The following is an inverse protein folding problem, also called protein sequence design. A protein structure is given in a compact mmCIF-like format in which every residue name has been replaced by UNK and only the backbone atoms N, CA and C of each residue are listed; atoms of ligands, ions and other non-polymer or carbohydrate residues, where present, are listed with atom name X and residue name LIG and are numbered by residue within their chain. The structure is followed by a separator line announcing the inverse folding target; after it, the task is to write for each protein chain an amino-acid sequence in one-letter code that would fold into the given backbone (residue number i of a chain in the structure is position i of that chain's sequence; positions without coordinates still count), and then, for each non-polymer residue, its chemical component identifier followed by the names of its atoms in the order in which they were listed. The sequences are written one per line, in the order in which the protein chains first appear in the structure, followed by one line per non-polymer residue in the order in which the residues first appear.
data_IF_741814892460
#
_entry.id   IF_741814892460
#
_cell.length_a   1.000
_cell.length_b   1.000
_cell.length_c   1.000
_cell.angle_alpha   90.00
_cell.angle_beta   90.00
_cell.angle_gamma   90.00
#
_symmetry.space_group_name_H-M   'P 1'
#
loop_
_entity.id
_entity.type
_entity.pdbx_description
1 polymer ?
#
# COMPACT_ATOMS: atom_id res chain seq x y z
N UNK A 1 -12.66 -0.19 18.50
CA UNK A 1 -11.89 0.65 17.31
C UNK A 1 -10.88 1.63 17.84
N UNK A 2 -9.76 1.89 16.80
CA UNK A 2 -8.73 2.55 17.31
C UNK A 2 -8.99 3.66 16.90
N UNK A 3 -8.65 4.56 17.94
CA UNK A 3 -9.16 5.86 18.19
C UNK A 3 -7.24 6.60 17.33
N UNK A 4 -7.43 6.07 16.30
CA UNK A 4 -6.67 6.76 15.01
C UNK A 4 -6.49 8.66 14.92
N UNK A 5 -6.50 9.15 15.91
CA UNK A 5 -6.83 11.14 15.87
C UNK A 5 -5.44 10.98 15.07
N UNK A 6 -5.66 12.38 13.99
CA UNK A 6 -5.08 13.00 13.61
C UNK A 6 -3.95 13.85 13.98
N UNK A 7 -2.71 13.99 13.46
CA UNK A 7 -1.30 14.61 13.79
C UNK A 7 -1.84 15.76 14.34
N UNK A 8 -1.49 16.04 15.33
CA UNK A 8 -1.04 17.32 16.30
C UNK A 8 0.10 18.34 15.36
N UNK A 9 -0.03 19.80 15.11
CA UNK A 9 0.79 20.60 14.93
C UNK A 9 1.72 20.13 15.96
N UNK A 10 2.20 20.32 16.86
CA UNK A 10 3.05 19.78 18.25
C UNK A 10 3.94 18.63 17.52
N UNK A 11 3.28 17.85 17.14
CA UNK A 11 3.77 16.24 16.45
C UNK A 11 4.56 16.41 14.86
N UNK A 12 3.87 17.68 14.15
CA UNK A 12 4.09 17.70 12.64
C UNK A 12 5.35 18.65 12.91
N UNK A 13 5.49 19.83 13.63
CA UNK A 13 6.50 20.13 13.76
C UNK A 13 7.71 19.21 14.35
N UNK A 14 7.12 18.65 15.22
CA UNK A 14 8.70 17.36 15.52
C UNK A 14 9.15 16.54 14.10
N UNK A 15 8.03 15.78 13.93
CA UNK A 15 8.49 15.45 12.47
C UNK A 15 8.95 16.42 11.43
N UNK A 16 8.85 17.38 11.57
CA UNK A 16 9.64 17.81 10.30
C UNK A 16 11.19 17.73 11.20
N UNK A 17 11.51 18.41 12.47
CA UNK A 17 12.67 18.34 12.88
C UNK A 17 13.08 17.22 12.84
N UNK A 18 12.37 15.60 13.09
CA UNK A 18 13.61 14.47 12.32
C UNK A 18 13.84 14.53 11.58
N UNK A 19 12.86 15.04 10.55
CA UNK A 19 13.06 14.84 8.95
C UNK A 19 14.43 15.58 8.74
N UNK A 20 14.14 16.77 9.05
CA UNK A 20 15.96 17.78 8.58
C UNK A 20 16.96 16.82 9.15
N UNK A 21 16.93 16.05 10.50
CA UNK A 21 17.72 15.98 11.43
C UNK A 21 18.56 14.56 10.46
N UNK A 22 17.34 13.95 10.00
CA UNK A 22 17.68 12.33 9.17
C UNK A 22 18.77 12.81 7.96
N UNK A 23 17.83 13.70 7.02
CA UNK A 23 18.30 14.53 6.09
C UNK A 23 20.06 15.22 6.04
N UNK A 24 20.31 15.60 7.69
CA UNK A 24 21.42 16.19 7.78
C UNK A 24 22.70 15.60 8.41
N UNK A 25 21.75 14.29 8.52
CA UNK A 25 22.96 12.84 9.08
C UNK A 25 23.19 11.93 8.13
N UNK A 26 22.55 11.97 7.10
CA UNK A 26 22.86 11.41 6.00
C UNK A 26 24.00 11.63 5.50
N UNK A 27 25.04 9.75 4.75
CA UNK A 27 26.23 10.40 4.69
C UNK A 27 26.74 11.15 2.93
N UNK A 28 27.36 12.08 3.07
CA UNK A 28 27.42 13.07 1.64
C UNK A 28 28.78 12.62 1.03
N UNK A 29 29.61 12.25 1.54
CA UNK A 29 31.13 11.94 1.46
C UNK A 29 31.19 10.41 1.31
N UNK A 30 32.52 10.18 0.44
CA UNK A 30 33.60 8.98 0.92
C UNK A 30 33.79 8.84 2.60
N UNK A 31 34.33 10.00 3.06
CA UNK A 31 34.47 9.49 4.37
C UNK A 31 33.51 9.61 6.00
N UNK A 32 32.13 10.45 5.54
CA UNK A 32 31.02 9.67 5.91
C UNK A 32 30.65 8.43 5.63
N UNK A 33 30.74 8.05 4.29
CA UNK A 33 30.48 6.54 4.36
C UNK A 33 31.32 5.29 4.74
N UNK A 34 32.69 5.79 4.72
CA UNK A 34 33.45 4.71 5.80
C UNK A 34 33.04 5.15 7.39
N UNK A 35 32.67 6.06 7.68
CA UNK A 35 31.92 5.93 9.18
C UNK A 35 31.02 5.50 9.63
N UNK A 36 30.31 5.10 8.83
CA UNK A 36 28.94 3.98 8.55
C UNK A 36 29.63 2.81 8.14
N UNK A 37 30.42 2.57 7.75
CA UNK A 37 30.82 0.98 7.20
C UNK A 37 31.71 0.51 8.26
N UNK A 38 32.53 1.75 9.31
CA UNK A 38 33.44 1.16 10.51
C UNK A 38 32.48 1.30 11.69
N UNK A 39 31.39 1.40 11.87
CA UNK A 39 30.42 1.23 12.48
C UNK A 39 29.38 -0.16 12.59
N UNK A 40 29.65 -0.76 11.53
CA UNK A 40 29.20 -2.02 11.18
C UNK A 40 29.73 -2.82 11.70
N UNK A 41 31.17 -2.29 11.41
CA UNK A 41 32.22 -3.83 11.44
C UNK A 41 32.67 -3.32 12.96
N UNK A 42 32.47 -2.16 13.61
CA UNK A 42 32.59 -1.97 15.27
C UNK A 42 31.57 -3.37 16.07
N UNK A 43 30.01 -2.96 15.46
CA UNK A 43 28.83 -3.87 15.71
C UNK A 43 29.20 -5.15 15.22
N UNK A 44 29.68 -5.58 14.46
CA UNK A 44 30.17 -7.16 14.08
C UNK A 44 31.25 -7.87 14.89
N UNK A 45 32.15 -7.33 15.05
CA UNK A 45 33.18 -7.54 16.11
C UNK A 45 32.62 -7.84 17.33
N UNK A 46 32.27 -6.80 17.69
CA UNK A 46 30.82 -6.69 19.52
C UNK A 46 30.88 -8.07 19.49
N UNK A 47 29.71 -8.43 18.26
CA UNK A 47 28.69 -9.43 18.45
C UNK A 47 29.37 -10.79 18.40
N UNK A 48 30.73 -10.69 17.82
CA UNK A 48 31.44 -11.87 17.26
C UNK A 48 32.40 -12.37 18.62
N UNK A 49 33.03 -11.41 19.57
CA UNK A 49 33.17 -10.95 20.60
C UNK A 49 32.19 -11.91 21.39
N UNK A 50 30.91 -12.17 21.74
CA UNK A 50 29.88 -12.00 22.60
C UNK A 50 29.31 -13.90 21.91
N UNK A 51 30.07 -14.24 20.84
CA UNK A 51 30.18 -15.54 20.35
C UNK A 51 29.29 -16.05 19.75
N UNK A 52 28.55 -14.69 18.24
CA UNK A 52 27.61 -14.78 17.40
C UNK A 52 28.07 -15.25 16.21
N UNK A 53 27.26 -15.99 15.48
CA UNK A 53 28.32 -16.64 14.66
C UNK A 53 27.78 -15.88 13.19
N UNK A 54 28.42 -14.89 13.27
CA UNK A 54 28.17 -14.28 11.89
C UNK A 54 29.51 -14.00 11.11
N UNK A 55 29.74 -15.02 9.85
CA UNK A 55 30.95 -14.65 9.54
C UNK A 55 31.65 -13.81 8.68
N UNK A 56 30.37 -12.75 8.12
CA UNK A 56 31.01 -11.60 7.50
C UNK A 56 29.67 -10.62 7.91
N UNK A 57 29.84 -9.21 7.48
CA UNK A 57 29.06 -8.25 7.82
C UNK A 57 27.94 -7.86 6.81
N UNK A 58 27.73 -8.58 6.00
CA UNK A 58 26.65 -8.99 5.27
C UNK A 58 25.80 -9.83 6.11
N UNK A 59 26.03 -11.13 6.69
CA UNK A 59 25.45 -12.14 7.52
C UNK A 59 25.42 -11.63 8.79
N UNK A 60 25.85 -10.12 9.46
CA UNK A 60 25.78 -10.23 10.07
C UNK A 60 24.69 -8.87 10.90
N UNK A 61 24.44 -8.59 9.56
CA UNK A 61 23.26 -7.38 8.92
C UNK A 61 21.85 -7.94 8.73
N UNK A 62 22.39 -9.26 8.52
CA UNK A 62 20.64 -10.30 8.32
C UNK A 62 20.32 -10.40 9.57
N UNK A 63 21.49 -10.61 10.10
CA UNK A 63 21.42 -11.52 11.64
C UNK A 63 20.62 -10.41 12.71
N UNK A 64 20.81 -9.51 12.42
CA UNK A 64 20.25 -8.01 13.10
C UNK A 64 18.81 -8.05 12.90
N UNK A 65 18.64 -8.13 11.32
CA UNK A 65 17.22 -7.99 10.99
C UNK A 65 16.16 -9.26 11.42
N UNK A 66 17.05 -10.63 11.31
CA UNK A 66 16.42 -11.73 12.12
C UNK A 66 15.98 -12.01 13.35
N UNK A 67 16.79 -11.54 14.02
CA UNK A 67 17.10 -12.16 15.43
C UNK A 67 16.97 -10.72 16.68
N UNK A 68 17.14 -9.72 16.38
CA UNK A 68 17.32 -8.37 17.59
C UNK A 68 15.75 -7.75 17.61
N UNK A 69 15.59 -7.48 18.81
CA UNK A 69 13.89 -7.28 19.02
C UNK A 69 13.42 -6.18 18.10
N UNK A 70 12.21 -6.17 17.59
CA UNK A 70 10.97 -5.25 16.93
C UNK A 70 10.43 -4.95 17.42
N UNK A 71 10.54 -4.95 19.17
CA UNK A 71 10.03 -4.05 20.01
C UNK A 71 10.77 -3.36 20.97
N UNK A 72 10.17 -2.02 21.16
CA UNK A 72 10.78 -0.69 21.89
C UNK A 72 9.67 -1.02 23.29
N UNK A 73 10.77 -1.16 24.48
CA UNK A 73 9.84 -1.51 25.97
C UNK A 73 9.55 -0.32 26.48
N UNK A 74 10.20 0.57 26.18
CA UNK A 74 9.64 2.01 26.31
C UNK A 74 8.32 2.56 25.80
N UNK A 75 7.67 1.63 24.91
CA UNK A 75 6.25 1.86 24.20
C UNK A 75 5.33 1.48 24.85
N UNK A 76 4.03 2.25 24.47
CA UNK A 76 2.91 1.02 24.47
C UNK A 76 2.55 0.10 23.58
N UNK A 77 1.42 -0.88 23.64
CA UNK A 77 1.37 -1.97 22.52
C UNK A 77 1.10 -1.77 21.24
N UNK A 78 0.27 -0.13 21.04
CA UNK A 78 0.16 0.42 19.59
C UNK A 78 1.23 0.04 18.29
N UNK A 79 1.37 -1.24 17.52
CA UNK A 79 2.21 -0.51 16.47
C UNK A 79 2.03 0.50 15.22
N UNK A 80 2.71 1.12 15.17
CA UNK A 80 2.69 1.83 13.98
C UNK A 80 3.45 1.67 13.06
N UNK A 81 2.99 1.82 11.77
CA UNK A 81 3.46 1.50 10.38
C UNK A 81 3.36 3.00 9.27
N UNK A 82 4.04 3.27 8.53
CA UNK A 82 3.96 4.09 7.16
C UNK A 82 4.25 3.42 6.08
N UNK A 83 3.55 4.85 5.27
CA UNK A 83 3.89 4.49 3.54
C UNK A 83 4.01 5.68 3.09
N UNK A 84 4.90 6.25 2.17
CA UNK A 84 5.46 7.52 1.57
C UNK A 84 5.68 8.74 2.33
N UNK A 85 4.78 9.52 1.97
CA UNK A 85 4.67 11.20 2.03
C UNK A 85 3.44 11.74 1.77
N UNK A 86 3.27 12.39 2.74
CA UNK A 86 1.94 14.03 2.30
C UNK A 86 2.16 15.32 3.22
N UNK A 87 1.23 15.95 2.89
CA UNK A 87 1.12 17.76 3.55
C UNK A 87 -0.03 17.15 4.45
N UNK A 88 0.03 16.72 5.92
CA UNK A 88 -1.53 17.03 6.20
C UNK A 88 -1.87 18.11 6.84
N UNK A 89 -2.98 18.67 7.01
CA UNK A 89 -3.47 19.98 7.26
C UNK A 89 -2.46 20.24 8.25
N UNK A 90 -2.36 21.66 8.07
CA UNK A 90 -1.46 22.46 9.03
C UNK A 90 -0.07 22.43 8.88
N UNK A 91 0.68 21.50 8.18
CA UNK A 91 1.85 21.52 7.64
C UNK A 91 2.29 22.21 6.71
N UNK A 92 3.31 23.05 7.27
CA UNK A 92 3.80 24.07 5.89
C UNK A 92 4.54 23.29 4.97
N UNK A 93 4.98 21.99 4.98
CA UNK A 93 5.60 21.41 3.69
C UNK A 93 5.40 19.80 3.89
N UNK A 94 5.84 19.35 2.84
CA UNK A 94 5.41 17.40 2.95
C UNK A 94 6.72 16.75 3.97
N UNK A 95 5.82 15.95 4.93
CA UNK A 95 6.13 15.45 5.81
C UNK A 95 6.41 13.95 5.36
N UNK A 96 7.31 13.06 5.42
CA UNK A 96 7.55 11.88 5.42
C UNK A 96 6.96 10.99 6.69
N UNK A 97 5.92 9.93 5.81
CA UNK A 97 4.84 9.37 7.34
C UNK A 97 5.97 8.47 8.20
N UNK A 98 7.19 8.35 7.95
CA UNK A 98 8.04 7.57 8.64
C UNK A 98 8.10 8.71 10.17
N UNK A 99 8.29 10.03 10.07
CA UNK A 99 9.04 10.77 11.04
C UNK A 99 7.54 11.39 11.63
N UNK A 100 6.69 11.17 10.92
CA UNK A 100 5.25 11.66 11.48
C UNK A 100 4.84 10.12 12.45
N UNK A 101 4.73 8.98 12.06
CA UNK A 101 4.59 8.21 12.79
C UNK A 101 5.99 8.18 14.34
N UNK A 102 7.43 8.31 14.19
CA UNK A 102 7.97 8.80 15.27
C UNK A 102 8.07 9.77 16.06
N UNK A 103 7.22 10.80 15.57
CA UNK A 103 6.69 12.56 16.28
C UNK A 103 5.79 11.78 17.13
N UNK A 104 4.59 10.80 16.67
CA UNK A 104 3.67 10.36 17.80
C UNK A 104 3.73 9.03 18.20
N UNK A 105 4.68 8.27 17.47
CA UNK A 105 5.12 7.43 18.45
C UNK A 105 5.99 8.32 20.24
N UNK A 106 6.78 9.05 19.78
CA UNK A 106 7.24 9.46 21.26
C UNK A 106 6.11 10.47 21.93
N UNK A 107 4.94 10.66 21.58
CA UNK A 107 4.04 11.87 22.31
C UNK A 107 3.26 10.63 22.74
N UNK A 108 2.27 9.80 21.70
CA UNK A 108 1.39 8.78 22.49
C UNK A 108 1.50 7.21 22.65
N UNK A 109 3.22 7.27 22.66
CA UNK A 109 3.57 5.61 23.09
C UNK A 109 3.67 4.66 21.93
N UNK A 110 3.60 5.06 20.97
CA UNK A 110 3.43 3.67 19.68
C UNK A 110 4.79 3.73 20.02
N UNK A 111 4.39 1.96 19.25
CA UNK A 111 5.57 1.65 18.68
C UNK A 111 5.64 1.83 17.32
N UNK A 112 7.10 2.06 16.83
CA UNK A 112 7.66 2.46 15.54
C UNK A 112 8.85 1.14 15.22
N UNK A 113 8.60 0.75 13.90
CA UNK A 113 9.91 -0.05 13.91
C UNK A 113 11.12 0.61 14.22
N UNK A 114 11.20 2.04 13.36
CA UNK A 114 12.72 2.88 13.06
C UNK A 114 12.71 2.92 15.24
N UNK A 115 11.99 2.88 15.72
CA UNK A 115 12.41 3.06 16.94
C UNK A 115 12.61 1.78 18.15
N UNK A 116 12.03 0.54 17.23
CA UNK A 116 12.71 -0.87 17.87
C UNK A 116 14.22 -0.77 17.85
N UNK A 117 14.95 -1.69 18.60
CA UNK A 117 16.37 -2.03 18.80
C UNK A 117 17.13 -2.00 17.67
N UNK A 118 16.20 -3.33 16.98
CA UNK A 118 16.73 -3.40 15.18
C UNK A 118 16.24 -2.50 14.50
N UNK A 119 15.42 -1.74 14.06
CA UNK A 119 14.92 -0.58 13.54
C UNK A 119 16.18 0.54 13.64
N UNK A 120 16.71 0.97 14.85
CA UNK A 120 17.51 1.86 15.46
C UNK A 120 18.53 1.56 14.96
N UNK A 121 19.21 0.21 14.94
CA UNK A 121 20.75 -0.17 14.63
C UNK A 121 20.74 -0.23 12.99
N UNK A 122 19.91 -1.07 11.95
CA UNK A 122 19.71 -1.13 10.62
C UNK A 122 19.43 0.22 10.24
N UNK A 123 18.41 1.57 10.55
CA UNK A 123 18.63 2.81 9.78
C UNK A 123 20.03 3.06 10.28
N UNK A 124 20.70 3.63 11.44
CA UNK A 124 22.21 3.69 11.69
C UNK A 124 23.25 3.61 10.40
N UNK A 125 22.52 2.33 9.60
CA UNK A 125 23.86 1.26 8.88
C UNK A 125 23.36 2.35 7.67
N UNK A 126 22.55 2.89 6.82
CA UNK A 126 22.15 3.68 5.72
C UNK A 126 22.27 2.88 4.62
N UNK A 127 21.95 1.56 4.70
CA UNK A 127 22.30 0.65 3.32
C UNK A 127 21.56 1.28 2.19
N UNK A 128 20.71 1.96 2.14
CA UNK A 128 20.54 2.37 1.03
C UNK A 128 21.05 3.62 -0.04
N UNK A 129 22.39 4.20 0.86
CA UNK A 129 23.13 5.03 0.61
C UNK A 129 23.97 4.06 -0.50
N UNK A 130 24.05 4.71 -1.69
CA UNK A 130 24.90 4.55 -2.61
C UNK A 130 26.31 4.37 -1.96
N UNK A 131 26.69 5.62 -1.84
CA UNK A 131 27.97 5.43 -1.30
C UNK A 131 28.53 4.73 -0.06
N UNK A 132 27.61 4.55 0.78
CA UNK A 132 27.86 2.89 1.51
C UNK A 132 27.87 1.79 0.96
N UNK A 133 27.01 1.31 0.24
CA UNK A 133 27.56 0.45 -0.36
C UNK A 133 28.42 0.22 -1.49
N UNK A 134 29.19 1.30 -1.86
CA UNK A 134 30.33 1.12 -2.61
C UNK A 134 31.79 1.04 -1.86
N UNK A 135 31.43 1.46 -0.61
CA UNK A 135 32.28 0.92 1.00
C UNK A 135 32.30 0.45 1.43
N UNK A 136 31.01 -0.54 1.51
CA UNK A 136 30.72 -2.22 1.64
C UNK A 136 31.72 -3.45 0.77
N UNK A 137 31.76 -2.86 -0.53
CA UNK A 137 32.07 -3.79 -1.85
C UNK A 137 33.76 -3.49 -1.59
N UNK A 138 33.87 -2.27 -1.46
CA UNK A 138 35.42 -2.22 -1.58
C UNK A 138 36.32 -2.35 -0.25
N UNK A 139 35.78 -1.96 0.81
CA UNK A 139 36.53 -1.94 2.12
C UNK A 139 36.76 -3.62 2.71
N UNK A 140 35.39 -4.16 2.30
CA UNK A 140 35.11 -5.77 3.28
C UNK A 140 34.89 -6.52 2.31
N UNK A 141 35.40 -6.49 0.79
CA UNK A 141 35.24 -7.19 -0.57
C UNK A 141 34.05 -8.51 -0.55
N UNK A 142 32.78 -7.71 -0.32
CA UNK A 142 31.59 -8.19 -0.42
C UNK A 142 31.06 -8.23 -1.79
N UNK A 143 30.30 -9.24 -2.21
CA UNK A 143 29.74 -9.55 -3.54
C UNK A 143 28.56 -8.04 -3.74
N UNK A 144 28.87 -7.17 -4.82
CA UNK A 144 28.62 -6.35 -4.89
C UNK A 144 26.59 -6.25 -5.17
N UNK A 145 26.69 -7.74 -5.81
CA UNK A 145 25.10 -7.66 -5.91
C UNK A 145 24.17 -8.16 -4.78
N UNK A 146 24.99 -9.05 -3.91
CA UNK A 146 24.68 -9.24 -2.61
C UNK A 146 24.36 -8.23 -1.69
N UNK A 147 25.14 -6.75 -1.74
CA UNK A 147 25.55 -5.69 -0.88
C UNK A 147 23.89 -5.25 -1.70
N UNK A 148 23.61 -5.16 -3.18
CA UNK A 148 22.48 -3.73 -3.92
C UNK A 148 21.32 -4.84 -3.06
N UNK A 149 21.45 -6.38 -3.00
CA UNK A 149 19.73 -7.47 -2.74
C UNK A 149 19.80 -6.74 -0.87
N UNK A 150 20.74 -6.12 -0.10
CA UNK A 150 20.63 -6.40 1.44
C UNK A 150 19.61 -5.24 1.89
N UNK A 151 19.67 -4.33 1.68
CA UNK A 151 18.62 -2.96 2.43
C UNK A 151 17.23 -3.49 1.83
N UNK A 152 16.80 -4.09 0.72
CA UNK A 152 15.60 -4.25 0.36
C UNK A 152 14.86 -5.80 1.68
N UNK A 153 15.91 -6.75 1.19
CA UNK A 153 15.64 -8.12 2.19
C UNK A 153 15.51 -7.61 3.41
N UNK A 154 16.93 -6.82 4.25
CA UNK A 154 16.78 -6.70 5.43
C UNK A 154 15.31 -6.32 6.57
N UNK A 155 14.69 -5.01 5.69
CA UNK A 155 13.78 -4.13 5.79
C UNK A 155 12.78 -5.13 5.49
N UNK A 156 12.65 -5.85 4.70
CA UNK A 156 11.17 -6.76 4.38
C UNK A 156 11.22 -7.91 5.99
N UNK A 157 12.50 -8.43 6.30
CA UNK A 157 12.60 -9.11 7.26
C UNK A 157 12.40 -8.91 8.66
N UNK A 158 12.35 -7.54 8.73
CA UNK A 158 12.52 -6.90 9.98
C UNK A 158 10.92 -6.55 9.99
N UNK A 159 10.38 -5.65 9.09
CA UNK A 159 9.22 -5.07 8.74
C UNK A 159 8.09 -6.75 9.16
N UNK A 160 8.73 -7.73 8.69
CA UNK A 160 7.74 -9.14 8.61
C UNK A 160 7.49 -9.20 10.16
N UNK A 161 8.51 -9.77 11.06
CA UNK A 161 9.02 -9.75 12.43
C UNK A 161 7.63 -8.75 13.19
N UNK A 162 8.05 -7.32 12.32
CA UNK A 162 7.25 -6.11 13.18
C UNK A 162 5.75 -6.63 13.07
N UNK A 163 5.37 -6.57 12.01
CA UNK A 163 3.77 -7.14 11.99
C UNK A 163 3.57 -8.20 12.93
N UNK A 164 4.65 -9.16 12.80
CA UNK A 164 3.84 -10.75 13.60
C UNK A 164 3.70 -10.39 15.11
N UNK A 165 4.14 -9.30 15.26
CA UNK A 165 4.80 -8.99 16.50
C UNK A 165 3.87 -7.86 17.29
N UNK A 166 2.50 -7.59 16.69
CA UNK A 166 1.12 -6.84 17.19
C UNK A 166 0.40 -7.40 17.67
N UNK A 167 0.05 -7.18 18.85
CA UNK A 167 -0.40 -7.62 19.83
C UNK A 167 -2.32 -7.00 20.24
N UNK A 168 -2.45 -5.74 19.23
CA UNK A 168 -3.67 -5.32 19.48
C UNK A 168 -3.82 -4.60 18.43
N UNK A 169 -4.04 -2.83 18.84
CA UNK A 169 -4.52 -1.81 18.17
C UNK A 169 -3.49 -1.42 17.24
N UNK A 170 -3.70 -1.09 15.65
CA UNK A 170 -2.63 -0.88 15.09
C UNK A 170 -2.82 0.56 14.39
N UNK A 171 -1.87 1.44 14.05
CA UNK A 171 -1.77 2.82 13.38
C UNK A 171 -1.07 2.78 12.23
N UNK A 172 -1.72 2.85 10.90
CA UNK A 172 -0.96 3.11 9.19
C UNK A 172 -1.23 4.48 9.29
N UNK A 173 0.16 4.96 8.76
CA UNK A 173 0.03 6.50 8.43
C UNK A 173 0.70 6.47 7.25
N UNK A 174 -0.38 6.71 6.10
CA UNK A 174 -0.36 6.93 4.50
C UNK A 174 -1.61 7.51 4.39
N UNK A 175 -1.49 8.48 3.28
CA UNK A 175 -2.68 8.75 2.37
C UNK A 175 -3.62 7.84 1.47
N UNK A 176 -2.47 7.05 0.73
CA UNK A 176 -2.60 6.20 -0.38
C UNK A 176 -1.66 4.63 -0.02
N UNK A 177 -2.17 3.35 -0.04
CA UNK A 177 -1.26 2.11 -0.05
C UNK A 177 -1.54 1.48 -1.54
N UNK A 178 0.26 1.85 -2.15
CA UNK A 178 0.73 1.22 -3.22
C UNK A 178 0.86 -0.15 -2.73
N UNK A 179 0.89 -1.27 -4.00
CA UNK A 179 1.02 -2.44 -3.79
C UNK A 179 2.47 -2.81 -3.81
N UNK A 180 2.98 -1.22 -4.45
CA UNK A 180 5.11 -1.97 -4.11
C UNK A 180 5.12 -1.38 -2.94
N UNK A 181 4.32 -0.74 -2.15
CA UNK A 181 5.16 -0.44 -0.70
C UNK A 181 5.00 -1.65 0.41
N UNK A 182 6.40 -1.69 1.36
CA UNK A 182 6.25 -2.61 2.31
C UNK A 182 5.05 -2.50 2.95
N UNK A 183 4.51 -1.57 3.38
CA UNK A 183 2.97 -1.71 3.78
C UNK A 183 2.06 -2.36 3.05
N UNK A 184 2.15 -2.62 1.44
CA UNK A 184 0.85 -2.69 1.02
C UNK A 184 1.08 -4.17 0.64
N UNK A 185 2.15 -4.64 0.10
CA UNK A 185 2.90 -5.96 -0.41
C UNK A 185 3.18 -6.81 0.51
N UNK A 186 3.74 -6.52 1.85
CA UNK A 186 4.45 -7.40 2.76
C UNK A 186 3.53 -7.26 4.36
N UNK A 187 3.12 -5.93 4.83
CA UNK A 187 2.40 -5.58 6.30
C UNK A 187 1.83 -5.94 6.75
N UNK A 188 0.82 -5.11 5.36
CA UNK A 188 -0.86 -5.40 6.00
C UNK A 188 -1.71 -6.14 5.53
N UNK A 189 -0.95 -7.17 4.26
CA UNK A 189 -1.84 -8.61 4.23
C UNK A 189 -1.62 -9.59 5.76
N UNK A 190 -0.42 -9.30 6.46
CA UNK A 190 -0.05 -10.60 7.40
C UNK A 190 -1.21 -9.59 8.69
N UNK A 191 -1.12 -8.45 8.56
CA UNK A 191 -1.78 -7.56 9.99
C UNK A 191 -3.34 -8.01 9.85
N UNK A 192 -4.02 -8.36 8.63
CA UNK A 192 -4.96 -8.32 8.20
C UNK A 192 -5.31 -9.96 8.78
N UNK A 193 -4.44 -10.86 8.33
CA UNK A 193 -4.21 -12.27 8.55
C UNK A 193 -4.21 -12.31 10.19
N UNK A 194 -4.22 -11.44 11.02
CA UNK A 194 -3.48 -12.08 12.61
C UNK A 194 -4.66 -11.69 12.97
N UNK A 195 -4.19 -12.79 13.82
CA UNK A 195 -6.05 -13.43 14.73
C UNK A 195 -6.13 -11.91 15.91
N UNK A 196 -4.81 -11.50 16.30
CA UNK A 196 -5.17 -10.30 17.22
C UNK A 196 -5.23 -8.87 16.61
N UNK A 197 -5.09 -8.75 15.28
CA UNK A 197 -4.94 -7.36 14.59
C UNK A 197 -6.56 -7.29 14.04
N UNK A 198 -6.38 -8.22 13.10
CA UNK A 198 -7.60 -8.04 11.90
C UNK A 198 -7.74 -6.69 11.14
N UNK A 199 -8.96 -6.40 10.27
CA UNK A 199 -9.01 -5.20 9.86
C UNK A 199 -9.76 -3.76 10.99
N UNK A 200 -10.28 -5.00 11.37
CA UNK A 200 -11.04 -3.94 12.21
C UNK A 200 -10.12 -3.04 13.50
N UNK A 201 -8.87 -3.24 13.80
CA UNK A 201 -7.84 -2.76 14.79
C UNK A 201 -6.96 -2.02 13.86
N UNK A 202 -7.16 -1.76 12.82
CA UNK A 202 -5.88 -1.50 11.62
C UNK A 202 -6.94 0.22 12.00
N UNK A 203 -6.23 1.60 12.25
CA UNK A 203 -6.63 2.64 11.71
C UNK A 203 -6.09 3.28 11.45
N UNK A 204 -5.74 4.74 10.65
CA UNK A 204 -5.30 5.78 9.75
C UNK A 204 -5.62 7.10 10.24
N UNK A 205 -4.63 7.77 10.79
CA UNK A 205 -4.81 8.79 11.32
C UNK A 205 -4.50 9.75 10.56
N UNK A 206 -3.99 9.82 9.06
CA UNK A 206 -3.98 10.64 8.04
C UNK A 206 -5.61 10.21 6.87
N UNK A 207 -6.05 11.25 6.96
CA UNK A 207 -7.45 11.16 6.16
C UNK A 207 -6.98 10.64 4.59
N UNK A 208 -7.81 10.04 3.76
CA UNK A 208 -7.83 9.36 2.44
C UNK A 208 -7.65 10.25 1.44
N UNK A 209 -6.78 10.61 0.69
CA UNK A 209 -7.21 11.61 0.10
C UNK A 209 -8.59 11.73 -1.00
N UNK A 210 -9.15 12.55 -1.34
CA UNK A 210 -10.23 12.53 -2.44
C UNK A 210 -9.96 11.82 -4.15
N UNK A 211 -10.43 11.06 -4.68
CA UNK A 211 -10.13 10.38 -5.91
C UNK A 211 -11.04 11.32 -6.80
N UNK A 212 -10.98 12.63 -7.42
CA UNK A 212 -11.92 13.14 -8.28
C UNK A 212 -12.49 12.47 -9.28
N UNK A 213 -12.24 11.17 -9.99
CA UNK A 213 -12.22 10.50 -10.94
C UNK A 213 -12.87 9.09 -10.49
N UNK A 214 -13.58 8.92 -8.75
CA UNK A 214 -14.25 8.37 -8.46
C UNK A 214 -15.78 9.18 -7.90
N UNK A 215 -16.52 8.51 -7.88
CA UNK A 215 -18.35 9.13 -7.39
C UNK A 215 -18.05 9.34 -5.70
N UNK A 216 -18.38 10.62 -5.38
CA UNK A 216 -18.34 10.35 -3.95
C UNK A 216 -18.80 8.94 -2.80
N UNK A 217 -19.65 8.68 -3.53
CA UNK A 217 -20.27 7.21 -2.49
C UNK A 217 -19.27 6.38 -2.47
N UNK A 218 -18.25 6.10 -3.75
CA UNK A 218 -17.45 4.73 -4.08
C UNK A 218 -15.87 6.01 -3.39
N UNK A 219 -15.80 6.94 -3.09
CA UNK A 219 -14.47 7.68 -2.33
C UNK A 219 -15.00 7.31 -1.04
N UNK A 220 -15.93 7.31 -0.59
CA UNK A 220 -16.43 7.53 0.94
C UNK A 220 -15.82 5.65 1.50
N UNK A 221 -16.77 5.19 0.78
CA UNK A 221 -16.49 3.40 0.67
C UNK A 221 -15.31 3.25 0.98
N UNK A 222 -13.98 3.93 0.16
CA UNK A 222 -12.69 3.27 0.22
C UNK A 222 -11.98 3.89 1.35
N UNK A 223 -12.75 4.64 1.52
CA UNK A 223 -12.10 5.83 3.03
C UNK A 223 -12.45 4.74 4.26
N UNK A 224 -13.83 3.69 4.34
CA UNK A 224 -13.57 3.57 5.78
C UNK A 224 -12.31 2.56 5.95
N UNK A 225 -11.53 2.58 7.00
CA UNK A 225 -10.31 2.29 7.23
C UNK A 225 -10.78 0.49 6.84
N UNK A 226 -11.52 -0.46 7.18
CA UNK A 226 -11.85 -1.56 7.41
C UNK A 226 -11.44 -2.18 5.77
N UNK A 227 -11.65 -0.70 4.43
CA UNK A 227 -11.96 -1.47 3.45
C UNK A 227 -10.38 -0.70 2.85
N UNK A 228 -10.26 0.37 3.37
CA UNK A 228 -8.74 1.43 3.25
C UNK A 228 -7.61 -0.05 2.96
N UNK A 229 -7.46 -0.73 4.36
CA UNK A 229 -6.61 -1.68 4.79
C UNK A 229 -6.21 -2.37 3.28
N UNK A 230 -7.20 -2.89 2.63
CA UNK A 230 -7.29 -3.99 1.36
C UNK A 230 -6.96 -3.80 0.36
N UNK A 231 -7.80 -1.93 0.14
CA UNK A 231 -7.67 -1.41 -1.27
C UNK A 231 -6.30 -1.01 -1.64
N UNK A 232 -5.61 -1.05 -3.06
CA UNK A 232 -4.08 -0.79 -3.31
C UNK A 232 -4.58 0.39 -4.49
N UNK A 233 -4.04 1.61 -4.32
CA UNK A 233 -4.09 3.06 -4.88
C UNK A 233 -4.15 2.46 -6.32
N UNK A 234 -2.77 1.40 -6.77
CA UNK A 234 -3.01 0.68 -8.47
C UNK A 234 -5.17 -0.07 -8.73
N UNK A 235 -5.72 -0.37 -7.92
CA UNK A 235 -6.97 -0.96 -8.05
C UNK A 235 -8.03 0.18 -8.68
N UNK A 236 -7.78 1.24 -8.63
CA UNK A 236 -7.98 2.39 -9.35
C UNK A 236 -8.26 3.33 -10.03
N UNK A 237 -6.41 3.00 -10.52
CA UNK A 237 -5.73 4.02 -11.14
C UNK A 237 -6.08 4.08 -12.59
N UNK A 238 -6.68 5.58 -12.76
CA UNK A 238 -7.33 5.19 -14.02
C UNK A 238 -6.42 5.32 -15.19
N UNK A 239 -5.44 5.07 -14.98
CA UNK A 239 -3.95 4.69 -16.27
C UNK A 239 -4.16 3.55 -16.80
N UNK A 240 -4.51 2.35 -15.46
CA UNK A 240 -4.34 1.09 -15.40
C UNK A 240 -5.72 0.27 -15.48
N UNK A 241 -6.39 1.05 -14.74
CA UNK A 241 -7.64 -0.14 -14.55
C UNK A 241 -9.26 0.89 -14.88
N UNK A 242 -9.85 -0.46 -15.28
CA UNK A 242 -10.97 0.08 -16.06
C UNK A 242 -12.13 0.18 -14.76
N UNK A 243 -13.20 0.90 -14.71
CA UNK A 243 -14.04 0.91 -13.70
C UNK A 243 -14.82 -0.66 -13.66
N UNK A 244 -14.76 -1.50 -13.90
CA UNK A 244 -15.42 -2.86 -14.70
C UNK A 244 -14.25 -3.58 -13.34
N UNK A 245 -13.10 -3.40 -13.69
CA UNK A 245 -12.02 -3.94 -13.36
C UNK A 245 -11.51 -3.65 -11.51
N UNK A 246 -11.46 -1.94 -11.27
CA UNK A 246 -12.15 -1.79 -10.24
C UNK A 246 -13.39 -2.37 -9.44
N UNK A 247 -14.43 -2.74 -10.49
CA UNK A 247 -14.88 -3.28 -9.02
C UNK A 247 -15.28 -4.58 -8.82
N UNK A 248 -14.68 -5.78 -10.07
CA UNK A 248 -14.18 -7.20 -9.70
C UNK A 248 -12.94 -7.15 -8.68
N UNK A 249 -12.35 -5.82 -8.55
CA UNK A 249 -11.19 -6.17 -7.25
C UNK A 249 -12.23 -5.53 -6.08
N UNK A 250 -13.20 -4.54 -5.63
CA UNK A 250 -13.56 -4.27 -4.91
C UNK A 250 -14.75 -5.42 -4.63
N UNK A 251 -15.55 -5.87 -5.43
CA UNK A 251 -16.28 -7.33 -5.10
C UNK A 251 -15.66 -8.55 -4.30
N UNK A 252 -13.87 -8.60 -4.29
CA UNK A 252 -13.04 -9.34 -3.68
C UNK A 252 -12.48 -9.57 -2.62
N UNK A 253 -13.33 -7.79 -1.69
CA UNK A 253 -13.07 -7.55 -0.51
C UNK A 253 -14.03 -8.27 0.89
N UNK A 254 -13.55 -8.20 2.04
CA UNK A 254 -14.06 -8.73 2.89
C UNK A 254 -14.41 -7.57 3.69
N UNK A 255 -16.09 -6.95 3.97
CA UNK A 255 -16.63 -5.82 3.92
C UNK A 255 -17.61 -6.54 5.20
N UNK A 256 -17.68 -5.27 5.93
CA UNK A 256 -18.16 -5.11 7.44
C UNK A 256 -19.65 -4.88 6.47
N UNK A 257 -20.48 -5.61 7.54
CA UNK A 257 -22.35 -5.55 7.32
C UNK A 257 -22.34 -4.23 7.46
N UNK A 258 -21.88 -3.29 8.24
CA UNK A 258 -22.19 -2.11 8.44
C UNK A 258 -22.67 -1.47 7.08
N UNK A 259 -21.38 -1.91 5.52
CA UNK A 259 -20.85 -1.18 4.39
C UNK A 259 -21.28 -2.03 3.32
N UNK A 260 -22.29 -3.05 3.81
CA UNK A 260 -22.81 -4.35 2.57
C UNK A 260 -23.85 -3.41 1.46
N UNK A 261 -24.76 -2.15 2.10
CA UNK A 261 -25.57 -1.77 1.24
C UNK A 261 -25.13 -0.77 0.06
N UNK A 262 -23.67 -0.21 0.98
CA UNK A 262 -23.21 1.02 0.14
C UNK A 262 -22.02 0.66 -0.95
N UNK A 263 -22.05 -0.94 -0.24
CA UNK A 263 -20.53 -1.81 -1.38
C UNK A 263 -21.34 -2.37 -2.60
N UNK A 264 -22.54 -2.83 -2.39
CA UNK A 264 -23.64 -3.10 -3.66
C UNK A 264 -23.76 -2.17 -4.59
N UNK A 265 -24.17 -1.05 -4.05
CA UNK A 265 -24.10 -0.08 -4.86
C UNK A 265 -23.55 0.47 -5.23
N UNK A 266 -22.05 0.27 -4.80
CA UNK A 266 -20.70 1.03 -5.45
C UNK A 266 -20.40 0.03 -6.23
N UNK A 267 -20.43 -1.45 -6.35
CA UNK A 267 -20.40 -2.62 -7.83
C UNK A 267 -21.09 -1.90 -8.49
N UNK A 268 -22.36 -1.74 -8.39
CA UNK A 268 -23.63 -2.10 -9.31
C UNK A 268 -23.17 -0.25 -10.42
N UNK A 269 -22.67 0.44 -9.49
CA UNK A 269 -22.55 1.96 -9.94
C UNK A 269 -21.03 1.68 -11.37
N UNK A 270 -20.10 1.04 -10.53
CA UNK A 270 -18.50 0.80 -11.33
C UNK A 270 -18.76 -0.27 -12.23
N UNK A 271 -19.26 -1.10 -12.08
CA UNK A 271 -19.46 -2.40 -13.31
C UNK A 271 -20.87 -1.94 -14.11
N UNK A 272 -21.45 -0.75 -14.26
CA UNK A 272 -22.13 -0.43 -15.03
C UNK A 272 -21.57 0.60 -16.22
N UNK A 273 -20.62 1.36 -15.72
CA UNK A 273 -19.78 2.39 -16.69
C UNK A 273 -18.54 1.62 -17.24
N UNK A 274 -18.53 2.53 -18.92
CA UNK A 274 -17.38 2.22 -18.91
C UNK A 274 -16.25 2.39 -19.27
N UNK A 275 -16.00 3.68 -18.82
CA UNK A 275 -14.92 4.96 -18.14
C UNK A 275 -15.20 5.94 -17.00
N UNK A 276 -14.35 6.34 -16.51
CA UNK A 276 -15.03 6.90 -15.21
C UNK A 276 -14.87 8.19 -15.15
N UNK A 277 -15.33 8.64 -16.81
CA UNK A 277 -16.00 10.11 -17.21
C UNK A 277 -17.46 9.74 -17.11
N UNK A 278 -17.63 8.68 -16.80
CA UNK A 278 -19.60 7.56 -17.20
C UNK A 278 -19.82 7.80 -15.91
N UNK A 279 -19.19 7.92 -14.87
CA UNK A 279 -19.12 7.91 -13.35
C UNK A 279 -19.63 9.38 -13.06
N UNK A 280 -19.22 10.42 -13.53
CA UNK A 280 -19.37 11.70 -13.17
C UNK A 280 -20.80 12.19 -13.24
N UNK A 281 -21.57 11.67 -14.12
CA UNK A 281 -23.12 11.98 -14.49
C UNK A 281 -23.57 11.32 -13.25
N UNK A 282 -24.77 12.71 -13.11
CA UNK A 282 -25.65 12.36 -11.62
C UNK A 282 -26.36 10.84 -12.58
N UNK A 283 -26.68 9.70 -11.52
CA UNK A 283 -27.06 8.88 -12.18
C UNK A 283 -28.70 8.37 -12.75
N UNK A 284 -28.53 8.20 -14.08
CA UNK A 284 -30.00 8.23 -14.82
C UNK A 284 -31.11 7.72 -14.05
N UNK A 285 -32.20 8.06 -13.98
CA UNK A 285 -33.23 7.58 -13.14
C UNK A 285 -33.78 6.29 -14.00
N UNK A 286 -34.18 5.04 -13.13
CA UNK A 286 -34.46 4.47 -14.40
C UNK A 286 -35.17 4.47 -15.23
N UNK A 287 -34.99 4.46 -16.25
CA UNK A 287 -36.19 5.18 -17.79
C UNK A 287 -37.33 3.79 -16.99
N UNK A 288 -38.55 4.56 -17.13
CA UNK A 288 -39.43 3.83 -17.02
C UNK A 288 -39.80 2.63 -17.94
N UNK A 289 -40.11 1.46 -17.61
CA UNK A 289 -39.74 0.33 -18.53
C UNK A 289 -41.31 0.60 -19.11
N UNK A 290 -41.09 0.18 -20.82
CA UNK A 290 -41.71 0.90 -21.63
C UNK A 290 -43.54 0.21 -21.32
N UNK A 291 -44.39 1.13 -21.10
CA UNK A 291 -45.73 0.92 -20.94
C UNK A 291 -46.67 -0.32 -22.31
N UNK A 292 -46.72 -1.12 -21.98
CA UNK A 292 -47.05 -1.97 -22.25
C UNK A 292 -48.08 -1.55 -22.98
N UNK A 293 -48.12 -1.65 -24.51
CA UNK A 293 -48.65 -1.34 -26.16
C UNK A 293 -49.89 -1.63 -25.35
N UNK A 294 -50.86 -0.75 -25.20
CA UNK A 294 -52.38 -1.41 -25.68
C UNK A 294 -52.67 -1.75 -26.78
N UNK A 295 -52.61 -3.24 -27.21
CA UNK A 295 -53.31 -4.02 -28.79
C UNK A 295 -54.47 -3.03 -27.83
N UNK A 296 -55.10 -2.60 -29.64
CA UNK A 296 -55.98 -1.49 -29.49
C UNK A 296 -56.76 -3.71 -30.18
N UNK A 297 -58.04 -3.99 -29.92
CA UNK A 297 -58.67 -4.89 -30.11
C UNK A 297 -59.59 -4.46 -31.54
N UNK A 298 -59.34 -5.47 -33.21
CA UNK A 298 -59.68 -5.95 -33.87
C UNK A 298 -61.21 -6.46 -33.46
N UNK A 299 -62.38 -5.86 -34.06
CA UNK A 299 -63.57 -6.66 -33.78
C UNK A 299 -64.12 -8.39 -34.89
N UNK A 300 -64.89 -8.48 -34.31
CA UNK A 300 -64.71 -10.44 -34.65
C UNK A 300 -65.86 -10.61 -35.79
N UNK A 301 -65.30 -11.09 -36.70
CA UNK A 301 -65.54 -12.86 -37.02
C UNK A 301 -64.90 -12.93 -39.12
N UNK A 302 -65.65 -14.55 -39.16
CA UNK A 302 -65.91 -15.97 -39.11
C UNK A 302 -65.25 -16.80 -39.34
N UNK A 303 -65.14 -18.15 -38.51
CA UNK A 303 -64.74 -18.90 -38.68
C UNK A 303 -64.24 -19.70 -40.01
N UNK A 304 -62.94 -20.21 -39.99
CA UNK A 304 -62.81 -21.49 -40.94
C UNK A 304 -61.84 -22.63 -39.79
N UNK A 305 -62.06 -23.82 -40.43
CA UNK A 305 -61.59 -25.21 -39.38
C UNK A 305 -60.71 -25.69 -40.15
N UNK A 306 -59.03 -26.33 -39.69
CA UNK A 306 -58.94 -27.72 -39.41
C UNK A 306 -57.84 -28.03 -38.60
N UNK A 307 -57.58 -28.84 -38.20
CA UNK A 307 -57.53 -30.16 -37.00
C UNK A 307 -55.43 -29.98 -37.03
N UNK A 308 -55.07 -30.58 -36.24
CA UNK A 308 -53.36 -30.22 -35.68
C UNK A 308 -52.26 -31.69 -35.84
N UNK A 309 -51.23 -31.09 -35.44
CA UNK A 309 -50.27 -31.83 -35.47
C UNK A 309 -48.84 -31.97 -34.41
N UNK A 310 -48.93 -31.55 -32.82
CA UNK A 310 -48.56 -33.33 -32.01
C UNK A 310 -47.02 -33.26 -32.21
N UNK A 311 -46.64 -33.12 -31.02
CA UNK A 311 -45.31 -34.01 -30.99
C UNK A 311 -44.02 -32.85 -30.97
N UNK A 312 -43.08 -32.75 -29.69
CA UNK A 312 -42.52 -33.78 -28.53
C UNK A 312 -41.76 -33.04 -27.78
N UNK A 313 -41.58 -33.24 -26.88
CA UNK A 313 -40.86 -33.39 -25.08
C UNK A 313 -39.13 -33.44 -25.42
N UNK A 314 -38.86 -32.78 -24.51
CA UNK A 314 -37.60 -33.69 -23.25
C UNK A 314 -36.07 -33.50 -24.05
N UNK A 315 -34.82 -33.32 -23.52
CA UNK A 315 -34.40 -33.10 -22.24
C UNK A 315 -32.82 -32.30 -22.14
N UNK A 316 -31.94 -32.05 -20.99
CA UNK A 316 -31.14 -31.72 -20.64
C UNK A 316 -29.80 -31.84 -20.70
N UNK A 317 -28.55 -31.14 -20.57
CA UNK A 317 -27.61 -31.64 -19.63
C UNK A 317 -26.24 -31.92 -20.86
N UNK A 318 -25.00 -31.14 -21.09
CA UNK A 318 -23.78 -31.58 -20.74
C UNK A 318 -23.29 -30.99 -20.24
N UNK A 319 -22.60 -30.78 -19.31
CA UNK A 319 -20.97 -30.12 -19.03
C UNK A 319 -19.95 -30.85 -19.36
N UNK A 320 -19.05 -29.98 -19.52
CA UNK A 320 -17.62 -31.04 -19.88
C UNK A 320 -16.35 -29.25 -19.83
N UNK A 321 -15.57 -29.47 -18.63
CA UNK A 321 -14.91 -28.68 -18.45
C UNK A 321 -13.71 -28.14 -19.15
N UNK A 322 -12.72 -27.45 -18.87
CA UNK A 322 -11.86 -26.66 -19.27
C UNK A 322 -10.32 -26.80 -19.91
N UNK A 323 -9.42 -26.07 -20.89
CA UNK A 323 -8.44 -26.35 -21.34
C UNK A 323 -7.26 -25.56 -20.59
N UNK A 324 -6.03 -26.37 -20.16
CA UNK A 324 -5.44 -25.38 -19.79
C UNK A 324 -3.98 -25.24 -21.36
N UNK A 325 -3.38 -23.68 -21.18
CA UNK A 325 -2.14 -23.73 -21.56
C UNK A 325 -1.40 -23.01 -21.14
N UNK A 326 0.06 -22.87 -21.48
CA UNK A 326 0.88 -22.40 -20.56
C UNK A 326 1.48 -21.35 -20.01
N UNK A 327 2.73 -20.83 -19.13
CA UNK A 327 3.03 -19.53 -18.65
C UNK A 327 4.15 -19.50 -19.59
N UNK A 328 4.64 -18.42 -20.15
CA UNK A 328 5.40 -17.49 -20.64
C UNK A 328 6.11 -17.07 -19.59
N UNK A 329 7.89 -16.74 -19.79
CA UNK A 329 8.59 -16.30 -18.46
C UNK A 329 8.64 -14.95 -18.31
N UNK A 330 8.43 -14.54 -16.63
CA UNK A 330 8.77 -12.84 -16.08
C UNK A 330 10.14 -13.13 -16.38
N UNK A 331 11.01 -11.93 -16.51
CA UNK A 331 11.58 -11.15 -16.46
C UNK A 331 11.87 -10.53 -15.02
N UNK A 332 12.52 -10.18 -14.48
CA UNK A 332 12.95 -9.09 -12.81
C UNK A 332 12.30 -8.40 -13.36
N UNK A 333 11.53 -7.87 -12.22
CA UNK A 333 10.47 -6.90 -11.81
C UNK A 333 11.58 -5.93 -10.79
N UNK A 334 12.06 -5.04 -11.18
CA UNK A 334 13.15 -4.33 -9.91
C UNK A 334 12.26 -3.74 -9.22
N UNK A 335 12.80 -3.21 -7.89
CA UNK A 335 12.14 -2.81 -6.84
C UNK A 335 11.75 -1.34 -6.58
N UNK A 336 11.01 -1.11 -5.85
CA UNK A 336 9.98 0.25 -5.27
C UNK A 336 11.04 1.37 -5.63
N UNK A 337 10.61 2.37 -6.56
CA UNK A 337 11.77 3.42 -6.83
C UNK A 337 11.15 4.14 -6.04
N UNK A 338 11.37 5.91 -5.37
CA UNK A 338 11.15 7.12 -5.41
C UNK A 338 10.71 7.80 -7.12
N UNK A 339 9.46 7.63 -7.61
CA UNK A 339 9.48 7.91 -9.06
C UNK A 339 9.36 9.90 -8.89
N UNK A 340 10.70 10.09 -9.69
CA UNK A 340 10.47 11.38 -9.53
C UNK A 340 9.33 12.10 -11.10
N UNK A 341 8.51 12.38 -10.47
CA UNK A 341 7.85 12.95 -11.71
C UNK A 341 8.38 14.18 -12.48
N UNK A 342 8.32 14.13 -13.80
CA UNK A 342 9.12 15.07 -14.51
C UNK A 342 9.06 16.50 -14.47
N UNK A 343 10.27 17.16 -14.18
CA UNK A 343 10.09 18.79 -14.30
C UNK A 343 9.62 18.99 -15.69
N UNK A 344 8.73 19.82 -15.52
CA UNK A 344 8.14 20.82 -16.30
C UNK A 344 9.01 21.65 -17.05
N UNK A 345 10.15 21.63 -18.01
CA UNK A 345 11.03 22.44 -18.70
C UNK A 345 9.91 23.72 -18.73
N UNK A 346 10.53 24.64 -17.87
CA UNK A 346 10.47 26.46 -18.53
C UNK A 346 10.72 26.83 -19.73
N UNK A 347 10.11 27.24 -20.50
CA UNK A 347 10.57 28.07 -21.63
C UNK A 347 11.92 28.81 -21.86
N UNK A 348 12.82 28.82 -22.84
CA UNK A 348 14.15 29.32 -23.09
C UNK A 348 14.12 30.42 -22.92
N UNK A 349 14.84 31.38 -21.96
CA UNK A 349 14.79 32.50 -22.16
C UNK A 349 16.02 32.83 -23.17
N UNK A 350 15.46 33.88 -24.64
CA UNK A 350 16.11 34.38 -25.32
C UNK A 350 17.32 35.38 -25.27
N UNK A 351 18.27 34.56 -25.38
CA UNK A 351 19.46 35.32 -24.89
C UNK A 351 20.29 36.29 -25.85
N UNK A 352 20.61 37.69 -25.57
CA UNK A 352 20.76 38.93 -26.72
C UNK A 352 21.97 38.35 -26.55
N UNK A 353 22.59 38.67 -27.84
CA UNK A 353 24.07 38.61 -28.47
C UNK A 353 24.73 39.68 -28.20
N UNK A 354 25.93 39.75 -27.57
CA UNK A 354 26.54 40.89 -27.49
C UNK A 354 28.46 39.97 -27.47
#
# INVERSE_FOLDING_TARGET
MTDSTPPSVDEIIRALALQEADRAGKPRSAADAEAVTARIYADWRTAHAEGRATPDLASFIRDVAANQSVTNKDRGVTRAFWSWKSQPEGAPQVVDHRFLAQACGERRSYQVLEDSPAGRQLDSYQLWEPSVKEALVNDFALDAADVEALAPEVWATISGRYAEAAEGPVVAFCADIGAGSILGKDELPRLLAHDKVGKENVGFPLPAPRHEHLPAEVDSLIADSSLRCQVRMEDYDVQNTSPKDFAAKLGALDVPEKLREAHTSALSRLSSANSYDELKAPPTPPQPAPAPKQHTLPAPAPKQHTVPARAGAFLPGVTIRPTAAPPTPRGPSTHGVSNPVAVQMAPKSVGVER
#
